data_IF_292411394022
#
_entry.id   IF_292411394022
#
_cell.length_a   1.000
_cell.length_b   1.000
_cell.length_c   1.000
_cell.angle_alpha   90.00
_cell.angle_beta   90.00
_cell.angle_gamma   90.00
#
_symmetry.space_group_name_H-M   'P 1'
#
loop_
_entity.id
_entity.type
_entity.pdbx_description
1 polymer ?
#
# COMPACT_ATOMS: atom_id res chain seq x y z
N UNK A 1 -14.42 -0.32 -40.02
CA UNK A 1 -14.54 -1.65 -38.72
C UNK A 1 -15.01 -0.51 -37.80
N UNK A 2 -16.75 -1.40 -36.93
CA UNK A 2 -17.74 -0.73 -36.67
C UNK A 2 -17.06 -0.63 -34.99
N UNK A 3 -17.58 0.62 -34.61
CA UNK A 3 -17.52 1.12 -32.75
C UNK A 3 -17.27 0.05 -32.13
N UNK A 4 -18.64 -0.91 -32.32
CA UNK A 4 -18.60 -1.95 -31.61
C UNK A 4 -17.68 -2.82 -31.64
N UNK A 5 -17.19 -3.56 -32.05
CA UNK A 5 -15.82 -4.30 -32.61
C UNK A 5 -14.63 -4.08 -32.35
N UNK A 6 -14.61 -2.79 -31.95
CA UNK A 6 -13.22 -1.60 -31.97
C UNK A 6 -13.10 -1.80 -30.18
N UNK A 7 -14.63 -1.34 -29.20
CA UNK A 7 -14.85 -1.18 -28.13
C UNK A 7 -14.64 -2.91 -27.22
N UNK A 8 -15.14 -3.91 -28.02
CA UNK A 8 -14.56 -5.33 -27.42
C UNK A 8 -13.35 -6.13 -27.63
N UNK A 9 -12.47 -5.41 -28.61
CA UNK A 9 -11.62 -5.36 -28.45
C UNK A 9 -10.50 -5.43 -27.54
N UNK A 10 -10.51 -4.07 -27.29
CA UNK A 10 -9.90 -3.15 -25.84
C UNK A 10 -10.34 -3.72 -24.58
N UNK A 11 -11.45 -4.17 -24.82
CA UNK A 11 -12.09 -4.72 -23.43
C UNK A 11 -11.09 -6.45 -23.12
N UNK A 12 -11.23 -7.03 -24.07
CA UNK A 12 -10.80 -8.50 -24.17
C UNK A 12 -9.36 -8.17 -23.81
N UNK A 13 -8.31 -7.06 -24.72
CA UNK A 13 -6.99 -7.23 -24.13
C UNK A 13 -6.61 -6.99 -23.00
N UNK A 14 -7.71 -6.06 -21.88
CA UNK A 14 -7.56 -5.60 -20.56
C UNK A 14 -7.59 -6.77 -20.07
N UNK A 15 -8.76 -7.48 -19.91
CA UNK A 15 -9.18 -8.70 -19.27
C UNK A 15 -7.80 -10.06 -19.65
N UNK A 16 -7.52 -9.97 -20.31
CA UNK A 16 -6.29 -10.27 -21.10
C UNK A 16 -4.80 -10.39 -19.97
N UNK A 17 -4.69 -9.05 -20.21
CA UNK A 17 -3.82 -8.62 -19.50
C UNK A 17 -3.64 -8.27 -18.08
N UNK A 18 -4.74 -8.59 -16.89
CA UNK A 18 -4.92 -8.74 -16.01
C UNK A 18 -5.10 -10.15 -15.72
N UNK A 19 -5.29 -11.20 -16.30
CA UNK A 19 -5.17 -12.47 -16.34
C UNK A 19 -3.36 -12.50 -16.33
N UNK A 20 -2.83 -12.57 -17.40
CA UNK A 20 -1.31 -12.70 -17.42
C UNK A 20 -0.58 -12.25 -16.12
N UNK A 21 -1.02 -10.93 -15.91
CA UNK A 21 -0.57 -10.06 -14.41
C UNK A 21 -0.60 -11.25 -13.09
N UNK A 22 -1.74 -11.52 -13.05
CA UNK A 22 -2.21 -12.65 -11.96
C UNK A 22 -1.61 -13.58 -11.81
N UNK A 23 -1.07 -14.12 -13.29
CA UNK A 23 -0.22 -15.39 -13.51
C UNK A 23 0.99 -15.30 -13.32
N UNK A 24 1.50 -14.14 -13.02
CA UNK A 24 2.79 -13.48 -12.56
C UNK A 24 3.68 -13.38 -13.83
N UNK A 25 2.89 -13.58 -15.18
CA UNK A 25 3.07 -12.97 -16.27
C UNK A 25 3.16 -11.47 -16.63
N UNK A 26 4.26 -10.64 -15.99
CA UNK A 26 4.34 -9.46 -15.75
C UNK A 26 4.77 -8.61 -17.37
N UNK A 27 5.76 -9.13 -18.30
CA UNK A 27 5.67 -8.98 -19.37
C UNK A 27 5.15 -9.30 -20.40
N UNK A 28 4.57 -10.03 -20.10
CA UNK A 28 3.40 -10.54 -21.42
C UNK A 28 2.39 -9.40 -20.95
N UNK A 29 1.73 -9.34 -19.89
CA UNK A 29 0.89 -8.48 -19.27
C UNK A 29 1.09 -6.91 -19.82
N UNK A 30 2.34 -6.40 -19.66
CA UNK A 30 2.58 -5.67 -20.11
C UNK A 30 2.58 -5.05 -21.79
N UNK A 31 2.94 -5.90 -22.59
CA UNK A 31 2.77 -6.54 -24.05
C UNK A 31 1.69 -6.16 -24.60
N UNK A 32 0.43 -6.93 -23.71
CA UNK A 32 -0.97 -6.78 -23.80
C UNK A 32 -1.12 -5.23 -24.20
N UNK A 33 -0.98 -4.51 -22.93
CA UNK A 33 -1.78 -3.44 -22.69
C UNK A 33 -0.46 -1.98 -23.77
N UNK A 34 0.81 -2.61 -23.87
CA UNK A 34 1.36 -1.25 -24.37
C UNK A 34 0.72 -0.63 -25.98
N UNK A 35 0.13 -1.24 -26.11
CA UNK A 35 -0.84 -0.26 -27.62
C UNK A 35 -2.15 0.77 -26.69
N UNK A 36 -2.40 0.09 -26.31
CA UNK A 36 -3.37 0.54 -25.09
C UNK A 36 -3.02 1.72 -24.36
N UNK A 37 -1.86 2.17 -23.90
CA UNK A 37 -1.56 3.45 -23.19
C UNK A 37 -1.88 4.48 -24.28
N UNK A 38 -1.78 4.73 -25.36
CA UNK A 38 -1.97 5.52 -26.54
C UNK A 38 -3.76 5.59 -26.84
N UNK A 39 -4.51 5.19 -26.39
CA UNK A 39 -5.87 5.02 -26.18
C UNK A 39 -6.60 6.22 -26.27
N UNK A 40 -7.62 6.82 -27.22
CA UNK A 40 -8.31 7.93 -26.79
C UNK A 40 -9.48 7.93 -26.09
N UNK A 41 -9.53 7.03 -25.24
CA UNK A 41 -11.14 6.34 -24.49
C UNK A 41 -10.12 6.40 -22.84
N UNK A 42 -10.45 7.67 -22.14
CA UNK A 42 -9.56 7.82 -20.85
C UNK A 42 -9.43 6.40 -20.10
N UNK A 43 -10.60 5.70 -19.97
CA UNK A 43 -10.72 4.73 -19.29
C UNK A 43 -9.95 3.39 -19.42
N UNK A 44 -10.06 3.02 -21.10
CA UNK A 44 -9.41 1.84 -21.25
C UNK A 44 -7.97 2.54 -21.00
N UNK A 45 -7.19 3.50 -21.49
CA UNK A 45 -6.19 3.85 -20.88
C UNK A 45 -5.57 4.06 -19.64
N UNK A 46 -6.44 4.64 -18.20
CA UNK A 46 -6.40 4.25 -16.88
C UNK A 46 -5.56 3.25 -16.73
N UNK A 47 -6.37 1.98 -17.25
CA UNK A 47 -6.45 0.52 -16.82
C UNK A 47 -5.14 -0.47 -17.38
N UNK A 48 -4.80 0.77 -18.52
CA UNK A 48 -3.59 0.00 -19.38
C UNK A 48 -2.25 0.47 -18.69
N UNK A 49 -2.25 1.87 -18.03
CA UNK A 49 -1.49 2.81 -17.01
C UNK A 49 -1.76 2.18 -16.06
N UNK A 50 -2.57 1.73 -15.62
CA UNK A 50 -2.93 0.45 -14.18
C UNK A 50 -1.50 -0.77 -14.30
N UNK A 51 -2.29 -1.31 -15.26
CA UNK A 51 -1.25 -2.77 -15.51
C UNK A 51 0.08 -2.57 -15.64
N UNK A 52 0.45 -1.33 -16.98
CA UNK A 52 1.41 -1.46 -16.93
C UNK A 52 2.30 -0.84 -15.90
N UNK A 53 2.34 -0.01 -14.81
CA UNK A 53 2.30 0.35 -13.54
C UNK A 53 2.64 -0.66 -12.73
N UNK A 54 1.96 -1.71 -12.16
CA UNK A 54 2.13 -2.47 -11.42
C UNK A 54 3.12 -4.18 -12.00
N UNK A 55 2.83 -3.86 -13.56
CA UNK A 55 3.48 -4.96 -14.51
C UNK A 55 5.57 -4.54 -13.69
N UNK A 56 6.24 -3.03 -14.48
CA UNK A 56 6.96 -2.59 -13.55
C UNK A 56 7.51 -2.61 -12.60
N UNK A 57 6.36 -2.54 -11.72
CA UNK A 57 6.80 -2.30 -10.05
C UNK A 57 7.49 -3.74 -9.65
N UNK A 58 6.17 -4.43 -10.17
CA UNK A 58 6.67 -6.63 -9.96
C UNK A 58 8.32 -6.44 -10.33
N UNK A 59 8.31 -6.05 -11.37
CA UNK A 59 9.55 -6.35 -12.35
C UNK A 59 10.77 -5.83 -11.80
N UNK A 60 10.37 -4.50 -10.42
CA UNK A 60 11.73 -4.02 -9.59
C UNK A 60 12.13 -3.05 -11.30
N UNK A 61 11.37 -2.70 -11.71
CA UNK A 61 11.59 -1.09 -13.21
C UNK A 61 10.82 -0.38 -11.72
N UNK A 62 11.45 0.46 -11.36
CA UNK A 62 10.71 1.40 -10.52
C UNK A 62 10.58 2.84 -10.76
N UNK A 63 11.10 2.98 -11.91
CA UNK A 63 11.15 4.63 -12.53
C UNK A 63 10.05 4.74 -13.55
N UNK A 64 10.32 3.02 -14.21
CA UNK A 64 9.24 3.03 -15.17
C UNK A 64 7.84 2.69 -14.66
N UNK A 65 7.53 2.25 -13.44
CA UNK A 65 6.53 1.90 -12.71
C UNK A 65 6.16 3.29 -12.25
N UNK A 66 6.65 4.58 -11.63
CA UNK A 66 6.13 5.59 -10.65
C UNK A 66 6.02 6.63 -12.36
N UNK A 67 6.46 6.29 -13.53
CA UNK A 67 6.44 6.95 -14.88
C UNK A 67 4.64 6.36 -15.35
N UNK A 68 4.20 5.62 -15.01
CA UNK A 68 3.54 5.09 -15.14
C UNK A 68 2.38 5.25 -14.48
N UNK A 69 2.33 4.94 -12.95
CA UNK A 69 1.35 5.50 -11.45
C UNK A 69 1.17 7.33 -11.96
N UNK A 70 2.17 8.08 -11.85
CA UNK A 70 2.02 9.56 -12.26
C UNK A 70 1.13 9.83 -13.40
N UNK A 71 1.04 9.44 -14.09
CA UNK A 71 0.10 9.37 -15.60
C UNK A 71 -1.59 9.12 -15.13
N UNK A 72 -1.39 7.93 -14.56
CA UNK A 72 -3.04 7.30 -13.95
C UNK A 72 -3.08 8.25 -12.85
N UNK A 73 -2.94 8.86 -11.73
CA UNK A 73 -2.47 9.54 -11.01
C UNK A 73 -3.71 11.02 -11.84
N UNK A 74 -2.65 11.27 -12.89
CA UNK A 74 -3.08 12.90 -13.29
C UNK A 74 -4.51 12.31 -14.37
N UNK A 75 -4.78 11.06 -14.19
CA UNK A 75 -5.79 10.67 -15.45
C UNK A 75 -7.03 11.07 -14.56
N UNK A 76 -7.03 10.14 -13.27
CA UNK A 76 -7.97 9.81 -13.04
C UNK A 76 -8.27 10.10 -11.34
N UNK A 77 -7.25 10.59 -10.47
CA UNK A 77 -7.20 11.24 -9.25
C UNK A 77 -7.48 9.76 -8.16
N UNK A 78 -7.41 8.79 -8.62
CA UNK A 78 -7.90 8.02 -7.88
C UNK A 78 -6.97 7.46 -6.36
N UNK A 79 -7.36 6.69 -5.68
CA UNK A 79 -6.82 6.31 -4.26
C UNK A 79 -5.79 5.29 -4.38
N UNK A 80 -6.16 4.47 -4.90
CA UNK A 80 -4.93 3.23 -5.19
C UNK A 80 -3.81 3.64 -6.11
N UNK A 81 -4.29 4.64 -7.57
CA UNK A 81 -3.00 4.95 -7.70
C UNK A 81 -2.18 5.87 -7.32
N UNK A 82 -2.50 6.74 -6.24
CA UNK A 82 -1.54 7.25 -5.69
C UNK A 82 -1.13 6.23 -4.38
N UNK A 83 -1.54 5.35 -3.89
CA UNK A 83 -0.85 4.17 -3.18
C UNK A 83 0.46 3.72 -3.97
N UNK A 84 0.14 3.25 -5.04
CA UNK A 84 1.10 2.64 -5.80
C UNK A 84 2.10 3.43 -6.52
N UNK A 85 2.16 4.63 -6.59
CA UNK A 85 3.14 5.59 -6.53
C UNK A 85 3.97 6.09 -5.76
N UNK A 86 3.11 6.03 -4.43
CA UNK A 86 4.10 5.93 -2.83
C UNK A 86 4.87 4.60 -3.02
N UNK A 87 4.72 3.83 -3.14
CA UNK A 87 4.99 2.20 -2.72
C UNK A 87 6.59 2.51 -3.69
N UNK A 88 6.17 2.97 -5.11
CA UNK A 88 7.17 2.70 -6.19
C UNK A 88 8.19 3.38 -5.93
N UNK A 89 7.72 4.92 -5.09
CA UNK A 89 8.39 5.91 -4.91
C UNK A 89 9.83 5.46 -3.75
N UNK A 90 9.04 5.00 -2.70
CA UNK A 90 9.53 4.14 -1.36
C UNK A 90 10.70 3.29 -2.02
N UNK A 91 9.99 2.59 -3.00
CA UNK A 91 11.11 1.32 -3.56
C UNK A 91 12.20 1.89 -3.93
N UNK A 92 12.06 2.98 -4.53
CA UNK A 92 13.45 3.62 -5.72
C UNK A 92 14.07 4.83 -4.64
N UNK A 93 14.20 4.50 -3.71
CA UNK A 93 14.51 5.52 -2.63
C UNK A 93 14.36 7.22 -3.05
N UNK A 94 13.33 7.61 -3.42
CA UNK A 94 12.68 8.80 -3.26
C UNK A 94 11.28 8.78 -2.55
N UNK A 95 11.85 9.14 -1.03
CA UNK A 95 11.14 9.02 0.13
C UNK A 95 10.51 10.20 0.28
N UNK A 96 10.92 11.61 0.25
CA UNK A 96 9.88 12.79 0.13
C UNK A 96 8.85 12.59 -1.24
N UNK A 97 8.98 12.34 -2.42
CA UNK A 97 7.83 12.17 -2.81
C UNK A 97 6.97 11.08 -3.07
N UNK A 98 7.55 9.77 -1.75
CA UNK A 98 6.66 9.01 -1.25
C UNK A 98 5.97 9.53 -0.83
N UNK A 99 6.39 10.55 0.51
CA UNK A 99 5.19 10.86 1.13
C UNK A 99 4.26 11.85 0.79
N UNK A 100 4.80 12.63 -0.04
CA UNK A 100 3.97 13.73 -1.27
C UNK A 100 2.30 12.14 -1.94
N UNK A 101 3.32 11.69 -2.41
CA UNK A 101 2.43 11.14 -3.07
C UNK A 101 1.09 9.98 -1.98
N UNK A 102 1.93 9.82 -0.91
CA UNK A 102 0.76 9.35 0.05
C UNK A 102 -0.53 9.96 0.47
N UNK A 103 0.45 10.96 0.51
CA UNK A 103 -0.47 11.94 1.84
C UNK A 103 -1.71 12.62 0.41
N UNK A 104 -1.61 12.27 -0.66
CA UNK A 104 -2.67 12.24 -1.59
C UNK A 104 -3.84 11.51 -1.51
N UNK A 105 -3.61 10.21 -0.83
CA UNK A 105 -4.61 9.66 -0.83
C UNK A 105 -6.22 10.02 0.29
N UNK A 106 -5.89 10.53 0.80
CA UNK A 106 -6.87 11.18 1.22
C UNK A 106 -8.27 12.30 0.59
N UNK A 107 -7.59 12.97 -0.61
CA UNK A 107 -8.18 13.85 -1.11
C UNK A 107 -8.24 13.27 -2.43
N UNK A 108 -7.94 11.70 -2.53
CA UNK A 108 -8.27 11.35 -4.06
C UNK A 108 -9.40 10.48 -4.08
N UNK A 109 -10.70 10.21 -4.74
CA UNK A 109 -11.98 9.26 -4.97
C UNK A 109 -11.45 7.89 -4.93
N UNK A 110 -11.90 7.66 -4.06
CA UNK A 110 -12.82 6.29 -3.98
C UNK A 110 -13.16 5.46 -4.85
N UNK A 111 -14.10 6.22 -6.00
CA UNK A 111 -15.21 5.41 -6.54
C UNK A 111 -15.32 4.35 -7.90
N UNK A 112 -13.86 4.34 -7.92
CA UNK A 112 -13.20 3.55 -8.72
C UNK A 112 -13.20 2.07 -8.57
N UNK A 113 -13.95 1.56 -9.69
CA UNK A 113 -15.02 -0.37 -9.72
C UNK A 113 -13.61 -1.16 -9.06
N UNK A 114 -12.83 -0.88 -8.25
CA UNK A 114 -11.93 -2.12 -7.87
C UNK A 114 -13.16 -2.82 -6.84
N UNK A 115 -12.73 -4.06 -7.04
CA UNK A 115 -13.26 -5.30 -6.60
C UNK A 115 -12.80 -5.39 -5.57
N UNK A 116 -11.80 -4.56 -4.59
CA UNK A 116 -11.06 -4.94 -3.44
C UNK A 116 -10.56 -3.25 -3.20
N UNK A 117 -11.37 -2.63 -2.19
CA UNK A 117 -10.65 -1.05 -1.70
C UNK A 117 -9.39 -1.76 -0.72
N UNK A 118 -8.48 -1.40 -0.99
CA UNK A 118 -7.77 -1.62 0.50
C UNK A 118 -8.26 -0.56 1.87
N UNK A 119 -8.25 -0.99 2.60
CA UNK A 119 -8.26 -0.38 3.86
C UNK A 119 -7.35 0.92 4.11
N UNK A 120 -7.50 1.80 4.69
CA UNK A 120 -7.04 2.74 5.47
C UNK A 120 -5.77 1.93 6.17
N UNK A 121 -6.20 1.42 7.17
CA UNK A 121 -5.09 0.48 8.08
C UNK A 121 -4.42 -0.26 7.26
N UNK A 122 -4.88 -0.87 6.16
CA UNK A 122 -4.34 -2.05 5.27
C UNK A 122 -3.06 -1.00 4.34
N UNK A 123 -3.34 -0.23 3.89
CA UNK A 123 -2.64 0.88 3.51
C UNK A 123 -1.16 1.15 3.90
N UNK A 124 -1.68 1.69 5.10
CA UNK A 124 -0.54 1.98 6.45
C UNK A 124 0.18 1.02 6.56
N UNK A 125 -0.10 -0.26 6.77
CA UNK A 125 0.64 -1.30 7.16
C UNK A 125 1.64 -2.09 5.68
N UNK A 126 0.86 -2.18 5.33
CA UNK A 126 1.96 -1.91 3.88
C UNK A 126 2.79 -1.14 3.15
N UNK A 127 2.71 0.02 3.58
CA UNK A 127 3.47 1.18 3.09
C UNK A 127 4.73 0.95 4.45
N UNK A 128 4.40 1.32 5.56
CA UNK A 128 5.33 0.88 6.76
C UNK A 128 6.80 0.22 6.40
N UNK A 129 6.26 -1.26 5.89
CA UNK A 129 6.81 -2.47 5.67
C UNK A 129 7.47 -1.84 4.17
N UNK A 130 7.45 -1.63 3.59
CA UNK A 130 7.87 -1.19 2.07
C UNK A 130 9.06 0.07 2.53
N UNK A 131 8.36 1.02 3.88
CA UNK A 131 9.23 2.25 4.27
C UNK A 131 10.70 1.39 4.72
N UNK A 132 10.93 0.73 5.80
CA UNK A 132 11.11 -0.29 6.84
C UNK A 132 12.14 -1.16 5.94
N UNK A 133 11.80 -1.89 4.37
CA UNK A 133 12.59 -2.32 3.55
C UNK A 133 13.19 -1.47 2.65
N UNK A 134 12.90 -0.14 2.96
CA UNK A 134 13.69 0.78 2.15
C UNK A 134 14.90 1.67 3.31
N UNK A 135 14.95 1.45 3.81
CA UNK A 135 15.54 1.77 5.00
C UNK A 135 15.06 3.34 5.43
N UNK A 136 13.93 3.41 4.81
CA UNK A 136 13.66 5.12 5.64
C UNK A 136 13.04 4.25 7.06
N UNK A 137 13.14 4.55 8.33
CA UNK A 137 12.87 3.91 9.37
C UNK A 137 11.79 4.97 9.84
N UNK A 138 12.47 6.34 9.97
CA UNK A 138 11.41 7.52 10.49
C UNK A 138 10.61 7.67 10.36
N UNK A 139 10.07 7.10 9.07
CA UNK A 139 9.06 7.15 7.76
C UNK A 139 8.16 6.00 7.98
N UNK A 140 8.82 4.84 8.56
CA UNK A 140 8.00 3.49 8.68
C UNK A 140 7.36 3.85 10.00
N UNK A 141 8.27 4.64 11.53
CA UNK A 141 7.26 4.53 12.48
C UNK A 141 6.46 5.21 12.76
N UNK A 142 6.32 6.97 11.85
CA UNK A 142 5.40 7.62 11.61
C UNK A 142 3.72 6.43 10.95
N UNK A 143 4.52 5.73 10.29
CA UNK A 143 2.92 4.78 10.09
C UNK A 143 2.35 3.93 11.10
N UNK A 144 3.48 3.55 11.37
CA UNK A 144 2.96 2.75 12.79
C UNK A 144 2.62 3.51 14.08
N UNK A 145 2.79 4.70 14.05
CA UNK A 145 2.34 5.34 15.20
C UNK A 145 0.45 5.73 14.56
N UNK A 146 0.51 6.02 13.29
CA UNK A 146 -0.94 6.02 12.47
C UNK A 146 -1.43 4.90 12.77
N UNK A 147 -1.16 3.59 12.85
CA UNK A 147 -1.23 2.26 13.01
C UNK A 147 -1.68 2.00 14.71
N UNK A 148 -1.10 2.10 15.28
CA UNK A 148 -0.87 2.57 16.87
C UNK A 148 -2.18 4.06 17.38
N UNK A 149 -2.81 4.71 16.99
CA UNK A 149 -3.69 5.39 16.85
C UNK A 149 -5.01 4.64 16.83
N UNK A 150 -5.47 3.95 15.35
CA UNK A 150 -6.30 3.55 15.34
C UNK A 150 -6.76 2.21 15.93
N UNK A 151 -5.66 1.25 16.59
CA UNK A 151 -5.85 0.21 17.20
C UNK A 151 -6.52 1.12 18.91
N UNK A 152 -5.73 2.11 18.97
CA UNK A 152 -6.03 2.86 20.40
C UNK A 152 -7.51 3.26 20.54
N UNK A 153 -7.89 3.85 19.07
CA UNK A 153 -9.34 4.07 18.60
C UNK A 153 -11.08 3.15 18.42
N UNK A 154 -10.14 1.58 18.95
CA UNK A 154 -11.32 0.59 19.13
C UNK A 154 -11.44 0.19 20.56
N UNK A 155 -12.65 -0.31 20.56
CA UNK A 155 -12.99 -0.62 21.86
C UNK A 155 -12.81 -2.53 22.11
N UNK A 156 -12.50 -2.84 21.18
CA UNK A 156 -11.83 -4.36 20.93
C UNK A 156 -10.43 -4.63 20.10
N UNK A 157 -10.28 -5.79 20.79
CA UNK A 157 -8.83 -6.11 19.85
C UNK A 157 -8.81 -7.37 19.83
N UNK A 158 -9.48 -8.41 19.62
CA UNK A 158 -9.98 -9.73 19.10
C UNK A 158 -9.88 -9.89 17.76
N UNK A 159 -8.86 -10.74 17.19
CA UNK A 159 -8.62 -11.06 15.68
C UNK A 159 -9.38 -10.18 14.48
N UNK A 160 -10.43 -11.44 14.35
CA UNK A 160 -12.33 -11.41 14.16
C UNK A 160 -12.74 -10.02 13.55
N UNK A 161 -12.43 -9.11 15.25
CA UNK A 161 -12.95 -7.90 15.58
C UNK A 161 -12.06 -7.09 14.41
N UNK A 162 -10.94 -7.16 14.96
CA UNK A 162 -9.77 -6.26 14.04
C UNK A 162 -10.06 -6.64 12.22
N UNK A 163 -10.06 -7.84 12.34
CA UNK A 163 -9.73 -8.28 10.77
C UNK A 163 -11.72 -7.38 10.16
N UNK A 164 -13.05 -6.92 10.79
CA UNK A 164 -13.81 -6.52 10.52
C UNK A 164 -14.13 -5.19 10.37
N UNK A 165 -12.39 -4.44 11.11
CA UNK A 165 -11.96 -2.96 10.91
C UNK A 165 -11.56 -2.79 9.58
N UNK A 166 -10.85 -3.92 8.93
CA UNK A 166 -9.27 -4.12 8.12
C UNK A 166 -8.42 -3.62 8.76
N UNK A 167 -8.50 -3.68 10.03
CA UNK A 167 -6.95 -3.82 10.72
C UNK A 167 -5.84 -5.29 10.59
N UNK A 168 -5.19 -4.63 10.21
CA UNK A 168 -3.78 -5.84 10.52
C UNK A 168 -4.61 -6.81 11.88
N UNK A 169 -3.73 -7.76 11.83
CA UNK A 169 -3.55 -8.20 13.27
C UNK A 169 -2.74 -7.95 14.03
N UNK A 170 -2.89 -7.41 15.21
CA UNK A 170 -1.53 -6.53 15.92
C UNK A 170 -0.54 -7.47 15.73
N UNK A 171 -1.05 -8.93 16.57
CA UNK A 171 0.63 -9.66 16.40
C UNK A 171 1.37 -9.42 15.13
N UNK A 172 1.20 -9.64 14.13
CA UNK A 172 1.08 -9.26 13.00
C UNK A 172 1.75 -7.62 12.74
N UNK A 173 1.07 -7.30 13.03
CA UNK A 173 1.37 -5.97 12.82
C UNK A 173 2.86 -5.43 13.88
N UNK A 174 2.65 -6.35 14.97
CA UNK A 174 3.45 -5.93 16.07
C UNK A 174 5.15 -6.37 15.90
N UNK A 175 4.86 -7.64 15.22
CA UNK A 175 5.98 -8.72 14.44
C UNK A 175 6.77 -7.72 13.24
N UNK A 176 6.07 -7.30 12.49
CA UNK A 176 7.02 -6.46 11.10
C UNK A 176 7.03 -5.08 11.74
N UNK A 177 6.75 -4.14 12.76
CA UNK A 177 7.31 -3.07 13.47
C UNK A 177 8.40 -3.18 14.64
N UNK A 178 8.89 -4.67 15.03
CA UNK A 178 10.04 -4.75 15.79
C UNK A 178 11.49 -3.77 15.34
N UNK A 179 11.32 -4.55 14.21
CA UNK A 179 12.72 -4.39 13.68
C UNK A 179 13.05 -2.79 13.46
N UNK A 180 11.94 -1.79 13.48
CA UNK A 180 11.61 -0.14 13.15
C UNK A 180 11.92 -0.03 14.84
N UNK A 181 11.12 -0.63 15.57
CA UNK A 181 11.25 -0.11 17.36
C UNK A 181 12.68 -0.21 17.76
N UNK A 182 13.30 -1.32 17.49
CA UNK A 182 14.64 -1.87 18.17
C UNK A 182 16.08 -0.65 17.35
N UNK A 183 15.49 -0.30 16.30
CA UNK A 183 16.57 1.06 15.51
C UNK A 183 16.27 1.83 16.28
N UNK A 184 15.33 2.45 16.77
CA UNK A 184 14.76 3.61 17.49
C UNK A 184 15.30 3.47 18.99
N UNK A 185 15.40 2.56 19.36
CA UNK A 185 15.47 2.36 20.54
C UNK A 185 16.27 3.27 21.12
N UNK A 186 17.69 3.35 20.74
CA UNK A 186 18.93 3.92 20.52
C UNK A 186 18.85 5.30 21.17
N UNK A 187 17.92 5.96 20.59
CA UNK A 187 17.46 7.48 20.36
C UNK A 187 15.94 8.24 21.12
N UNK A 188 15.50 6.51 21.39
CA UNK A 188 14.13 7.14 22.06
C UNK A 188 13.88 6.19 22.47
N UNK A 189 12.98 6.39 23.74
CA UNK A 189 12.55 5.35 24.68
C UNK A 189 11.23 4.83 24.37
N UNK A 190 11.46 3.38 23.52
CA UNK A 190 10.71 2.49 22.94
C UNK A 190 9.69 1.84 23.70
N UNK A 191 10.42 1.27 25.06
CA UNK A 191 9.35 0.57 26.36
C UNK A 191 8.38 1.83 26.68
N UNK A 192 8.59 2.76 26.64
CA UNK A 192 7.61 3.71 27.33
C UNK A 192 6.28 4.00 26.15
N UNK A 193 6.69 3.73 24.71
CA UNK A 193 5.93 3.78 24.04
C UNK A 193 5.10 2.66 23.72
N UNK A 194 5.82 1.28 23.70
CA UNK A 194 4.51 0.38 24.38
C UNK A 194 4.10 0.31 25.24
N UNK A 195 4.74 1.01 26.33
CA UNK A 195 3.30 0.24 27.46
C UNK A 195 2.56 1.38 27.52
N UNK A 196 2.56 2.62 26.94
CA UNK A 196 1.78 3.58 26.91
C UNK A 196 0.78 2.84 25.63
N UNK A 197 0.76 2.20 24.38
CA UNK A 197 0.07 1.56 23.74
C UNK A 197 -0.63 0.33 24.26
N UNK A 198 0.01 -0.37 25.25
CA UNK A 198 -0.54 -1.18 26.06
C UNK A 198 -1.85 -0.51 27.34
N UNK A 199 -1.71 -0.16 27.30
CA UNK A 199 -2.64 1.06 28.59
C UNK A 199 -3.66 1.31 27.67
N UNK A 200 -3.27 1.43 26.37
CA UNK A 200 -4.78 1.98 26.04
C UNK A 200 -5.37 0.67 24.90
N UNK A 201 -4.98 0.15 24.63
CA UNK A 201 -5.98 -1.40 23.95
C UNK A 201 -6.26 -1.84 25.03
N UNK A 202 -7.75 -2.58 24.88
CA UNK A 202 -8.07 -3.70 25.79
C UNK A 202 -7.83 -5.30 25.42
N UNK A 203 -7.67 -6.12 26.51
CA UNK A 203 -7.27 -7.39 25.88
C UNK A 203 -8.35 -8.08 25.05
N UNK A 204 -7.30 -9.27 23.93
CA UNK A 204 -6.02 -9.48 24.59
C UNK A 204 -4.94 -9.09 23.88
N UNK A 205 -5.16 -7.67 22.97
CA UNK A 205 -4.04 -7.26 22.64
C UNK A 205 -2.72 -6.20 23.44
N UNK A 206 -3.68 -5.86 24.78
CA UNK A 206 -2.79 -5.59 25.86
C UNK A 206 -1.45 -6.31 26.16
N UNK A 207 -2.11 -7.95 26.32
CA UNK A 207 -1.11 -8.93 26.54
C UNK A 207 0.10 -9.02 25.76
N UNK A 208 -0.44 -9.02 24.01
CA UNK A 208 0.40 -8.97 22.95
C UNK A 208 1.30 -7.70 23.10
N UNK A 209 1.58 -7.06 23.78
CA UNK A 209 2.12 -5.20 23.79
C UNK A 209 2.86 -5.63 24.69
N UNK A 210 2.56 -6.17 25.84
CA UNK A 210 3.30 -6.45 26.75
C UNK A 210 4.54 -7.73 26.71
N UNK A 211 4.58 -8.54 25.75
CA UNK A 211 5.06 -9.69 25.60
C UNK A 211 6.81 -9.03 24.37
N UNK A 212 6.38 -7.78 23.96
CA UNK A 212 7.20 -6.87 22.82
C UNK A 212 8.00 -5.80 23.53
N UNK A 213 6.95 -5.39 24.98
CA UNK A 213 7.97 -4.61 25.92
C UNK A 213 9.64 -5.87 26.03
N UNK A 214 9.22 -6.59 26.68
CA UNK A 214 10.38 -7.21 27.05
C UNK A 214 11.27 -8.05 26.03
N UNK A 215 10.97 -7.47 24.85
CA UNK A 215 11.63 -7.75 23.42
C UNK A 215 12.83 -6.63 23.17
N UNK A 216 12.26 -5.42 23.38
CA UNK A 216 13.11 -4.32 23.27
C UNK A 216 14.49 -3.91 24.93
N UNK A 217 13.88 -4.87 25.61
CA UNK A 217 14.86 -4.57 27.22
C UNK A 217 16.43 -5.14 26.66
N UNK A 218 16.49 -6.19 25.70
CA UNK A 218 17.73 -6.63 25.28
C UNK A 218 18.72 -6.12 24.51
#
# INVERSE_FOLDING_TARGET
>A
MPLNIRKNYRERKIREAWQLYHDGKREEAFSKVRLLLKSTNKEVRLEALQIAGMAMYKLKRFDQAINYFQKACKLANARHDWFNLAMAYAKSKHVLEAEAAFNMINGASTKHSYQYAISQPQMLYQYFRVLRDSGFTREAFGRINELKAMYCALYKSEEDYLASKGMPGLSLMMREALPVLQSLAAERDMVSWLEDFGKRIKEPGSQVLKDYVTLLDV
#
